data_IF_197971241424
#
_entry.id   IF_197971241424
#
_cell.length_a   1.000
_cell.length_b   1.000
_cell.length_c   1.000
_cell.angle_alpha   90.00
_cell.angle_beta   90.00
_cell.angle_gamma   90.00
#
_symmetry.space_group_name_H-M   'P 1'
#
loop_
_entity.id
_entity.type
_entity.pdbx_description
1 polymer ?
#
# COMPACT_ATOMS: atom_id res chain seq x y z
N UNK A 1 -43.07 50.25 28.79
CA UNK A 1 -42.19 48.99 29.25
C UNK A 1 -42.31 47.62 28.35
N UNK A 2 -40.93 47.75 28.34
CA UNK A 2 -40.76 46.47 26.85
C UNK A 2 -39.12 46.29 26.98
N UNK A 3 -38.67 45.61 28.38
CA UNK A 3 -37.50 44.89 28.39
C UNK A 3 -37.67 43.68 28.47
N UNK A 4 -38.41 42.76 27.31
CA UNK A 4 -38.45 41.54 27.36
C UNK A 4 -37.21 40.87 26.77
N UNK A 5 -36.39 39.74 27.32
CA UNK A 5 -36.18 38.87 26.81
C UNK A 5 -34.29 39.45 26.11
N UNK A 6 -33.64 40.18 26.25
CA UNK A 6 -32.14 39.35 26.16
C UNK A 6 -31.66 38.09 27.55
N UNK A 7 -32.10 37.08 27.02
CA UNK A 7 -30.97 36.37 27.38
C UNK A 7 -29.99 36.54 26.88
N UNK A 8 -28.76 37.19 27.51
CA UNK A 8 -27.65 37.38 27.19
C UNK A 8 -26.76 36.03 28.14
N UNK A 9 -26.62 35.27 27.24
CA UNK A 9 -25.81 33.95 27.52
C UNK A 9 -24.35 34.39 27.94
N UNK A 10 -24.08 35.04 28.95
CA UNK A 10 -22.94 35.58 29.43
C UNK A 10 -22.25 34.62 30.03
N UNK A 11 -21.94 33.46 29.53
CA UNK A 11 -20.94 32.44 30.04
C UNK A 11 -19.86 33.14 30.46
N UNK A 12 -19.87 32.62 31.85
CA UNK A 12 -18.56 33.34 32.45
C UNK A 12 -16.78 33.30 32.09
N UNK A 13 -15.99 34.11 32.17
CA UNK A 13 -15.02 33.53 31.78
C UNK A 13 -14.49 32.20 31.83
N UNK A 14 -14.74 31.57 33.51
CA UNK A 14 -14.53 30.44 33.62
C UNK A 14 -15.17 29.12 33.03
N UNK A 15 -16.83 29.30 32.40
CA UNK A 15 -17.35 28.35 31.33
C UNK A 15 -16.52 28.43 30.10
N UNK A 16 -16.54 29.42 29.86
CA UNK A 16 -15.65 29.51 28.05
C UNK A 16 -14.28 28.67 28.33
N UNK A 17 -13.40 28.70 28.95
CA UNK A 17 -12.03 28.21 29.82
C UNK A 17 -12.17 26.24 29.82
N UNK A 18 -13.42 26.36 30.49
CA UNK A 18 -13.84 25.24 30.88
C UNK A 18 -13.93 24.35 29.59
N UNK A 19 -15.39 25.01 28.48
CA UNK A 19 -15.62 24.55 27.14
C UNK A 19 -14.40 24.33 26.09
N UNK A 20 -13.90 24.96 26.48
CA UNK A 20 -12.20 25.43 25.69
C UNK A 20 -11.16 24.15 25.80
N UNK A 21 -11.25 23.83 27.43
CA UNK A 21 -10.39 22.67 27.57
C UNK A 21 -11.41 21.08 27.46
N UNK A 22 -12.40 21.30 27.50
CA UNK A 22 -13.12 20.02 27.26
C UNK A 22 -13.28 19.81 25.63
N UNK A 23 -12.85 20.40 24.89
CA UNK A 23 -13.19 20.39 23.26
C UNK A 23 -11.54 20.03 23.03
N UNK A 24 -10.57 20.47 23.24
CA UNK A 24 -8.86 20.61 23.52
C UNK A 24 -8.94 19.04 23.80
N UNK A 25 -9.34 18.71 25.12
CA UNK A 25 -9.00 17.14 25.28
C UNK A 25 -10.28 16.02 24.22
N UNK A 26 -11.03 16.39 24.11
CA UNK A 26 -11.78 15.21 22.38
C UNK A 26 -10.82 15.51 21.61
N UNK A 27 -10.20 16.96 21.20
CA UNK A 27 -9.50 16.62 19.97
C UNK A 27 -8.05 15.49 20.28
N UNK A 28 -7.21 15.60 21.10
CA UNK A 28 -6.45 14.62 21.75
C UNK A 28 -6.62 13.23 21.84
N UNK A 29 -7.20 13.35 22.51
CA UNK A 29 -8.01 12.03 22.03
C UNK A 29 -8.30 11.26 20.65
N UNK A 30 -9.05 11.51 20.05
CA UNK A 30 -9.01 11.81 18.98
C UNK A 30 -7.57 11.35 17.84
N UNK A 31 -6.87 12.32 18.11
CA UNK A 31 -5.52 12.15 17.89
C UNK A 31 -4.64 10.97 18.21
N UNK A 32 -4.92 10.72 19.72
CA UNK A 32 -4.43 9.20 20.01
C UNK A 32 -5.15 8.00 19.67
N UNK A 33 -6.11 8.28 19.03
CA UNK A 33 -7.07 7.37 18.31
C UNK A 33 -6.27 6.95 17.27
N UNK A 34 -6.76 8.00 16.33
CA UNK A 34 -5.40 8.14 14.92
C UNK A 34 -4.32 7.32 15.27
N UNK A 35 -3.32 8.05 16.21
CA UNK A 35 -1.97 6.91 16.38
C UNK A 35 -1.68 5.90 16.44
N UNK A 36 -3.25 5.04 17.50
CA UNK A 36 -3.15 3.85 17.56
C UNK A 36 -3.31 2.98 15.99
N UNK A 37 -4.42 3.75 15.32
CA UNK A 37 -4.58 3.60 14.33
C UNK A 37 -3.68 3.03 13.34
N UNK A 38 -2.62 3.73 13.08
CA UNK A 38 -1.03 4.17 12.43
C UNK A 38 -0.73 3.22 13.00
N UNK A 39 -0.42 2.49 14.01
CA UNK A 39 0.69 1.70 14.70
C UNK A 39 0.42 0.69 14.12
N UNK A 40 -0.68 0.13 14.33
CA UNK A 40 -1.59 -0.90 14.10
C UNK A 40 -1.46 -1.66 11.95
N UNK A 41 -1.20 -0.41 11.46
CA UNK A 41 -1.38 -0.66 10.17
C UNK A 41 -0.14 -0.83 9.77
N UNK A 42 0.94 -0.42 10.44
CA UNK A 42 2.74 -1.01 10.35
C UNK A 42 3.74 -1.73 11.44
N UNK A 43 3.36 -2.88 10.30
CA UNK A 43 3.57 -4.08 10.76
C UNK A 43 5.00 -4.61 11.42
N UNK A 44 5.77 -3.41 11.54
CA UNK A 44 7.09 -3.66 12.54
C UNK A 44 6.93 -3.40 13.59
N UNK A 45 5.49 -2.47 13.99
CA UNK A 45 5.09 -2.34 15.22
C UNK A 45 3.54 -2.57 15.94
N UNK A 46 3.82 -3.78 15.54
CA UNK A 46 2.99 -4.23 15.71
C UNK A 46 3.59 -5.49 17.11
N UNK A 47 5.12 -5.90 16.56
CA UNK A 47 5.23 -6.83 17.39
C UNK A 47 5.76 -6.69 18.69
N UNK A 48 6.15 -5.22 19.24
CA UNK A 48 6.21 -4.83 20.20
C UNK A 48 4.93 -4.56 21.45
N UNK A 49 4.70 -5.10 22.08
CA UNK A 49 4.44 -4.59 23.34
C UNK A 49 4.67 -3.78 24.38
N UNK A 50 5.57 -3.50 23.66
CA UNK A 50 6.09 -2.05 24.25
C UNK A 50 5.39 -0.93 23.76
N UNK A 51 5.00 0.50 24.81
CA UNK A 51 4.58 1.92 24.50
C UNK A 51 5.27 2.48 23.56
N UNK A 52 5.21 2.05 22.26
CA UNK A 52 6.21 2.97 20.90
C UNK A 52 5.95 4.29 21.48
N UNK A 53 6.80 5.65 21.24
CA UNK A 53 6.55 6.72 21.38
C UNK A 53 5.63 7.46 19.73
N UNK A 54 5.11 8.42 19.83
CA UNK A 54 5.03 9.11 18.83
C UNK A 54 5.83 9.46 17.79
N UNK A 55 6.82 9.87 18.10
CA UNK A 55 8.27 10.31 17.36
C UNK A 55 8.37 8.78 16.54
N UNK A 56 8.59 7.96 17.04
CA UNK A 56 8.92 6.50 16.41
C UNK A 56 7.58 5.89 15.76
N UNK A 57 6.71 6.08 16.29
CA UNK A 57 5.49 5.68 15.30
C UNK A 57 5.52 6.09 13.46
N UNK A 58 5.59 7.72 13.78
CA UNK A 58 6.05 8.72 12.50
C UNK A 58 7.40 8.19 11.63
N UNK A 59 7.96 8.00 12.16
CA UNK A 59 9.34 7.45 11.76
C UNK A 59 9.59 6.18 11.33
N UNK A 60 8.46 5.38 11.80
CA UNK A 60 8.40 3.36 11.14
C UNK A 60 7.19 3.60 10.13
N UNK A 61 6.29 4.45 10.08
CA UNK A 61 5.56 4.75 9.36
C UNK A 61 5.95 5.00 8.17
N UNK A 62 6.62 6.19 8.29
CA UNK A 62 6.99 6.82 7.11
C UNK A 62 8.57 5.84 6.59
N UNK A 63 9.33 5.30 7.04
CA UNK A 63 10.12 4.12 6.44
C UNK A 63 9.51 2.88 5.72
N UNK A 64 8.57 2.72 6.31
CA UNK A 64 7.64 1.47 6.09
C UNK A 64 6.64 2.10 4.35
N UNK A 65 5.98 3.04 4.49
CA UNK A 65 5.92 3.54 2.97
C UNK A 65 6.84 3.53 2.20
N UNK A 66 8.10 3.84 2.18
CA UNK A 66 9.38 3.98 1.23
C UNK A 66 9.71 2.56 1.34
N UNK A 67 9.75 1.82 1.58
CA UNK A 67 9.73 0.37 1.88
C UNK A 67 8.58 -0.28 0.96
N UNK A 68 7.27 0.03 1.04
CA UNK A 68 6.37 -0.65 0.06
C UNK A 68 6.04 -0.29 -1.24
N UNK A 69 6.59 1.29 -1.35
CA UNK A 69 6.88 1.76 -2.96
C UNK A 69 7.83 0.70 -3.62
N UNK A 70 9.08 0.71 -2.79
CA UNK A 70 10.29 -0.27 -3.53
C UNK A 70 9.53 -1.48 -4.19
N UNK A 71 8.64 -2.01 -2.64
CA UNK A 71 8.60 -3.54 -3.07
C UNK A 71 7.50 -3.37 -3.92
N UNK A 72 6.67 -2.94 -4.13
CA UNK A 72 5.86 -2.62 -5.63
C UNK A 72 6.19 -2.65 -6.54
N UNK A 73 7.01 -1.81 -6.75
CA UNK A 73 7.87 -1.71 -7.93
C UNK A 73 8.83 -3.14 -8.61
N UNK A 74 9.35 -3.24 -7.56
CA UNK A 74 9.93 -4.56 -7.83
C UNK A 74 8.80 -6.05 -8.33
N UNK A 75 7.29 -5.90 -7.81
CA UNK A 75 6.49 -6.63 -8.11
C UNK A 75 5.67 -6.75 -9.46
N UNK A 76 5.79 -5.24 -9.95
CA UNK A 76 5.46 -4.46 -10.88
C UNK A 76 5.93 -4.83 -12.48
N UNK A 77 7.97 -5.02 -12.24
CA UNK A 77 8.93 -5.22 -12.49
C UNK A 77 8.87 -6.49 -12.89
N UNK A 78 8.17 -7.44 -11.72
CA UNK A 78 8.13 -9.01 -12.00
C UNK A 78 7.27 -9.91 -12.91
N UNK A 79 5.88 -8.87 -12.47
CA UNK A 79 4.32 -8.68 -13.56
C UNK A 79 4.75 -8.76 -14.75
N UNK A 80 5.87 -7.98 -15.88
CA UNK A 80 5.61 -7.36 -16.30
C UNK A 80 6.89 -8.15 -16.98
N UNK A 81 7.75 -9.06 -16.74
CA UNK A 81 8.34 -9.89 -17.05
C UNK A 81 8.20 -10.99 -17.13
N UNK A 82 7.24 -11.51 -16.38
CA UNK A 82 6.31 -12.97 -16.40
C UNK A 82 5.63 -12.80 -17.57
N UNK A 83 4.81 -11.53 -17.96
CA UNK A 83 3.99 -11.35 -19.28
C UNK A 83 4.38 -11.43 -20.53
N UNK A 84 6.23 -10.66 -20.47
CA UNK A 84 6.68 -11.43 -21.83
C UNK A 84 6.80 -12.44 -21.95
N UNK A 85 7.42 -13.10 -20.90
CA UNK A 85 7.75 -14.32 -21.28
C UNK A 85 6.55 -15.94 -21.32
N UNK A 86 5.27 -15.24 -20.71
CA UNK A 86 4.34 -15.85 -21.25
C UNK A 86 3.45 -15.38 -22.51
N UNK A 87 3.56 -14.22 -23.09
CA UNK A 87 3.59 -13.92 -24.43
C UNK A 87 4.04 -14.52 -25.32
N UNK A 88 5.78 -14.70 -25.32
CA UNK A 88 6.69 -15.79 -25.97
C UNK A 88 6.48 -16.82 -26.18
N UNK A 89 5.86 -17.66 -24.73
CA UNK A 89 5.61 -19.30 -24.82
C UNK A 89 3.94 -19.28 -25.70
N UNK A 90 3.03 -18.07 -25.29
CA UNK A 90 2.53 -18.41 -26.43
C UNK A 90 2.07 -18.42 -27.63
N UNK A 91 3.52 -17.54 -28.53
CA UNK A 91 3.71 -17.75 -29.71
C UNK A 91 4.52 -18.96 -30.01
N UNK A 92 5.28 -19.37 -29.12
CA UNK A 92 6.13 -21.08 -29.30
C UNK A 92 4.84 -21.88 -29.40
N UNK A 93 3.83 -21.31 -28.79
CA UNK A 93 2.84 -22.73 -28.58
C UNK A 93 1.94 -22.98 -29.86
N UNK A 94 1.37 -21.66 -30.48
CA UNK A 94 0.70 -21.58 -31.36
C UNK A 94 1.54 -21.58 -32.77
N UNK A 95 2.90 -21.47 -33.03
CA UNK A 95 3.77 -22.07 -34.01
C UNK A 95 4.22 -23.34 -34.15
N UNK A 96 4.35 -23.88 -33.26
CA UNK A 96 3.88 -25.79 -32.80
C UNK A 96 2.87 -26.19 -33.65
N UNK A 97 1.98 -25.64 -32.53
CA UNK A 97 0.18 -26.30 -33.46
C UNK A 97 0.43 -26.06 -35.03
N UNK A 98 0.73 -25.00 -35.42
CA UNK A 98 0.60 -24.70 -36.48
C UNK A 98 1.56 -25.80 -37.41
N UNK A 99 2.59 -25.76 -37.01
CA UNK A 99 3.56 -27.05 -37.81
C UNK A 99 3.25 -28.47 -37.43
N UNK A 100 2.66 -28.72 -36.24
CA UNK A 100 1.65 -30.10 -35.98
C UNK A 100 0.85 -30.50 -37.15
N UNK A 101 -0.30 -29.27 -37.06
CA UNK A 101 -1.13 -29.26 -38.33
C UNK A 101 -0.55 -29.14 -39.74
N UNK A 102 0.19 -29.01 -40.12
CA UNK A 102 1.24 -29.00 -41.31
C UNK A 102 1.53 -30.31 -41.68
N UNK A 103 2.23 -30.60 -41.31
CA UNK A 103 3.19 -31.99 -40.72
C UNK A 103 4.40 -31.56 -40.68
N UNK A 104 4.96 -30.41 -40.73
CA UNK A 104 6.30 -29.58 -41.07
C UNK A 104 7.15 -29.98 -39.72
N UNK A 105 7.42 -30.89 -39.47
CA UNK A 105 8.59 -31.25 -38.12
C UNK A 105 9.80 -29.93 -38.52
N UNK A 106 10.47 -30.02 -39.44
CA UNK A 106 11.66 -28.82 -39.62
C UNK A 106 11.34 -28.14 -38.82
N UNK A 107 10.57 -27.18 -38.38
CA UNK A 107 10.11 -26.03 -37.79
C UNK A 107 10.20 -26.08 -36.46
N UNK A 108 9.78 -27.45 -35.84
CA UNK A 108 9.95 -28.08 -34.53
C UNK A 108 10.97 -27.99 -33.88
N UNK A 109 12.58 -28.07 -34.82
CA UNK A 109 13.44 -28.85 -34.24
C UNK A 109 13.98 -27.36 -33.82
N UNK A 110 13.76 -26.04 -34.83
CA UNK A 110 14.63 -24.43 -34.72
C UNK A 110 13.62 -24.09 -33.68
N UNK A 111 12.52 -24.06 -33.48
CA UNK A 111 11.88 -23.44 -32.34
C UNK A 111 12.30 -24.15 -30.72
N UNK A 112 12.37 -25.72 -31.06
CA UNK A 112 13.09 -26.24 -29.49
C UNK A 112 15.02 -25.86 -29.38
N UNK A 113 15.48 -25.38 -29.97
CA UNK A 113 16.98 -24.78 -30.59
C UNK A 113 17.18 -23.43 -29.70
N UNK A 114 16.16 -22.30 -30.05
CA UNK A 114 16.02 -21.13 -29.52
C UNK A 114 15.11 -21.18 -28.70
N UNK A 115 14.32 -21.88 -27.87
CA UNK A 115 13.97 -21.79 -26.43
C UNK A 115 15.27 -21.88 -25.56
N UNK A 116 15.61 -23.19 -25.96
CA UNK A 116 16.89 -23.60 -25.42
C UNK A 116 18.17 -22.64 -24.76
N UNK A 117 18.52 -22.00 -25.85
CA UNK A 117 20.07 -21.04 -25.81
C UNK A 117 19.15 -19.46 -24.99
N UNK A 118 17.62 -19.39 -24.47
CA UNK A 118 17.08 -18.09 -23.92
C UNK A 118 17.46 -18.84 -22.50
N UNK A 119 16.92 -20.15 -21.72
CA UNK A 119 17.12 -20.37 -20.74
C UNK A 119 18.87 -20.54 -20.20
N UNK A 120 19.69 -20.97 -21.20
CA UNK A 120 20.98 -20.50 -20.81
C UNK A 120 21.57 -19.03 -20.69
N UNK A 121 20.41 -17.82 -20.94
CA UNK A 121 20.88 -16.65 -20.55
C UNK A 121 20.82 -15.73 -19.74
N UNK A 122 20.07 -16.43 -18.62
CA UNK A 122 18.93 -16.20 -17.12
C UNK A 122 20.25 -17.28 -15.89
#
# INVERSE_FOLDING_TARGET
>A
MSDEDRDVDIESDAEKRAHHNALERKRRDHIKESFNSLRDSVPTLQVEKVTVSRAQILKKAADYIQFMRTKNLGHQKDIEDLKKQNTYLEKQIRALEKAKNTGSYTAIHTVRSSTQEIYEKF
#
